data_IF_800082719922
#
_entry.id   IF_800082719922
#
_cell.length_a   1.000
_cell.length_b   1.000
_cell.length_c   1.000
_cell.angle_alpha   90.00
_cell.angle_beta   90.00
_cell.angle_gamma   90.00
#
_symmetry.space_group_name_H-M   'P 1'
#
loop_
_entity.id
_entity.type
_entity.pdbx_description
1 polymer ?
#
# COMPACT_ATOMS: atom_id res chain seq x y z
N UNK A 1 8.48 18.10 14.87
CA UNK A 1 7.78 17.36 14.56
C UNK A 1 8.34 16.17 14.12
N UNK A 2 8.58 14.95 14.88
CA UNK A 2 9.78 13.49 13.92
C UNK A 2 8.58 12.61 14.38
N UNK A 3 9.18 12.02 12.97
CA UNK A 3 8.46 10.66 12.24
C UNK A 3 7.89 9.84 13.76
N UNK A 4 8.83 9.28 14.91
CA UNK A 4 8.17 8.51 16.06
C UNK A 4 7.25 9.18 16.59
N UNK A 5 6.89 10.18 16.52
CA UNK A 5 5.49 11.14 17.22
C UNK A 5 4.47 11.46 16.00
N UNK A 6 4.44 10.77 15.09
CA UNK A 6 3.39 10.79 14.57
C UNK A 6 3.13 9.32 13.89
N UNK A 7 4.33 8.58 13.66
CA UNK A 7 3.72 6.98 12.97
C UNK A 7 2.96 6.20 13.90
N UNK A 8 2.19 5.34 12.76
CA UNK A 8 1.26 4.09 13.42
C UNK A 8 2.03 2.76 13.82
N UNK A 9 2.61 2.72 15.09
CA UNK A 9 3.04 1.27 15.56
C UNK A 9 2.29 0.17 15.16
N UNK A 10 0.80 0.13 14.98
CA UNK A 10 -0.03 -1.13 14.48
C UNK A 10 0.74 -0.87 12.93
N UNK A 11 1.72 -2.01 12.63
CA UNK A 11 2.16 -2.39 11.21
C UNK A 11 1.30 -3.85 10.88
N UNK A 12 -0.05 -3.42 9.77
CA UNK A 12 -0.95 -4.35 8.95
C UNK A 12 0.29 -5.01 7.91
N UNK A 13 0.61 -6.37 8.05
CA UNK A 13 1.60 -7.00 7.22
C UNK A 13 0.69 -7.98 6.66
N UNK A 14 1.04 -8.39 5.17
CA UNK A 14 0.75 -10.03 4.42
C UNK A 14 1.85 -10.66 4.52
N UNK A 15 1.80 -11.89 4.15
CA UNK A 15 2.56 -12.51 3.77
C UNK A 15 2.47 -12.53 1.92
N UNK A 16 3.86 -12.57 1.42
CA UNK A 16 3.94 -12.57 0.05
C UNK A 16 3.26 -14.08 -0.99
N UNK A 17 3.19 -14.95 0.04
CA UNK A 17 2.08 -15.96 -0.47
C UNK A 17 0.57 -15.85 -0.25
N UNK A 18 -0.07 -14.83 0.31
CA UNK A 18 -1.50 -14.29 -0.21
C UNK A 18 -1.54 -13.76 -1.08
N UNK A 19 -2.98 -14.55 -1.65
CA UNK A 19 -3.96 -13.59 -2.69
C UNK A 19 -4.08 -12.19 -3.02
N UNK A 20 -4.62 -11.80 -4.11
CA UNK A 20 -4.78 -10.07 -3.71
C UNK A 20 -6.48 -10.37 -3.36
N UNK A 21 -7.14 -11.10 -3.43
CA UNK A 21 -8.66 -11.15 -2.29
C UNK A 21 -8.56 -10.91 -1.44
N UNK A 22 -7.49 -11.81 -0.64
CA UNK A 22 -6.95 -11.69 0.65
C UNK A 22 -6.63 -10.20 0.89
N UNK A 23 -5.69 -9.87 0.26
CA UNK A 23 -5.24 -8.84 0.51
C UNK A 23 -6.39 -7.12 -0.07
N UNK A 24 -7.44 -7.63 -0.76
CA UNK A 24 -8.33 -6.60 -0.73
C UNK A 24 -9.23 -6.40 0.60
N UNK A 25 -9.33 -7.71 0.67
CA UNK A 25 -10.21 -7.54 2.17
C UNK A 25 -9.41 -7.27 3.38
N UNK A 26 -8.10 -7.68 3.95
CA UNK A 26 -7.50 -6.58 4.93
C UNK A 26 -7.44 -5.10 3.93
N UNK A 27 -7.26 -4.51 3.40
CA UNK A 27 -7.01 -2.99 2.92
C UNK A 27 -8.60 -2.18 3.05
N UNK A 28 -9.81 -3.36 3.08
CA UNK A 28 -11.16 -2.77 2.97
C UNK A 28 -11.30 -2.95 4.29
N UNK A 29 -11.16 -3.62 5.46
CA UNK A 29 -11.92 -3.72 6.59
C UNK A 29 -10.96 -3.03 7.76
N UNK A 30 -9.60 -2.65 6.93
CA UNK A 30 -8.84 -2.28 8.18
C UNK A 30 -8.73 -0.55 7.95
N UNK A 31 -9.52 0.02 6.96
CA UNK A 31 -9.55 0.90 6.19
C UNK A 31 -8.32 1.77 5.74
N UNK A 32 -7.70 1.28 5.28
CA UNK A 32 -5.83 1.17 4.63
C UNK A 32 -5.68 1.01 3.26
N UNK A 33 -5.08 1.91 2.39
CA UNK A 33 -5.01 1.75 1.02
C UNK A 33 -3.62 1.08 0.88
N UNK A 34 -3.01 0.56 1.87
CA UNK A 34 -1.86 -0.37 1.26
C UNK A 34 -1.12 -1.06 2.32
N UNK A 35 -1.07 -2.50 2.45
CA UNK A 35 -0.21 -3.24 3.21
C UNK A 35 1.37 -3.21 3.25
N UNK A 36 2.03 -3.70 4.08
CA UNK A 36 3.62 -4.62 3.98
C UNK A 36 3.49 -5.43 3.59
N UNK A 37 4.70 -5.94 2.48
CA UNK A 37 4.91 -7.69 2.50
C UNK A 37 5.85 -8.50 3.06
N UNK A 38 5.86 -9.02 3.87
CA UNK A 38 7.17 -9.98 4.06
C UNK A 38 7.03 -11.15 3.55
N UNK A 39 7.88 -11.85 3.97
CA UNK A 39 8.31 -13.49 3.44
C UNK A 39 8.48 -14.66 4.67
N UNK A 40 7.87 -15.68 4.90
CA UNK A 40 8.36 -16.22 5.69
C UNK A 40 8.93 -16.25 6.52
N UNK A 41 10.50 -15.76 6.82
CA UNK A 41 11.05 -15.47 7.62
C UNK A 41 10.81 -13.69 8.33
N UNK A 42 9.56 -13.33 8.10
CA UNK A 42 9.03 -11.82 8.41
C UNK A 42 10.02 -10.76 8.00
N UNK A 43 11.08 -10.63 7.12
CA UNK A 43 11.24 -9.68 6.48
C UNK A 43 10.58 -9.15 5.73
N UNK A 44 10.92 -7.62 5.87
CA UNK A 44 10.02 -6.95 4.68
C UNK A 44 10.60 -6.62 3.39
N UNK A 45 9.91 -7.60 2.51
CA UNK A 45 10.29 -7.58 1.23
C UNK A 45 9.41 -6.82 0.05
N UNK A 46 8.61 -5.88 0.09
CA UNK A 46 7.70 -4.82 -0.64
C UNK A 46 6.54 -4.32 -0.16
N UNK A 47 5.57 -3.75 -0.75
CA UNK A 47 4.37 -2.88 -0.44
C UNK A 47 3.45 -3.95 -1.33
N UNK A 48 2.32 -3.77 -0.83
CA UNK A 48 1.24 -3.56 -1.92
C UNK A 48 0.10 -2.43 -1.83
N UNK A 49 -0.34 -2.19 -2.64
CA UNK A 49 -1.39 -0.98 -2.70
C UNK A 49 -2.73 -0.97 -3.18
N UNK A 50 -3.76 -0.23 -3.06
CA UNK A 50 -4.81 -0.23 -3.86
C UNK A 50 -4.68 -0.52 -5.36
N UNK A 51 -3.67 0.62 -5.67
CA UNK A 51 -2.92 0.72 -7.35
C UNK A 51 -2.85 -0.09 -7.78
N UNK A 52 -2.10 -1.14 -6.80
CA UNK A 52 -1.43 -2.59 -7.71
C UNK A 52 -2.19 -3.24 -7.60
N UNK A 53 -3.29 -3.91 -7.16
CA UNK A 53 -4.49 -4.17 -7.18
C UNK A 53 -5.38 -3.99 -8.22
N UNK A 54 -5.53 -2.98 -8.50
CA UNK A 54 -6.12 -2.32 -9.88
C UNK A 54 -5.69 -2.33 -11.07
N UNK A 55 -3.80 -2.52 -10.99
CA UNK A 55 -3.27 -2.90 -12.48
C UNK A 55 -3.42 -4.24 -12.75
N UNK A 56 -3.36 -4.50 -11.59
CA UNK A 56 -3.26 -6.44 -12.30
C UNK A 56 -4.40 -7.01 -11.71
N UNK A 57 -5.84 -6.48 -11.95
CA UNK A 57 -7.22 -6.75 -12.27
C UNK A 57 -7.88 -6.14 -13.22
N UNK A 58 -7.45 -5.21 -13.70
CA UNK A 58 -8.51 -4.19 -14.44
C UNK A 58 -7.25 -4.18 -16.15
N UNK A 59 -7.64 -4.08 -17.01
CA UNK A 59 -6.92 -4.07 -18.47
C UNK A 59 -6.60 -3.05 -18.70
N UNK A 60 -5.41 -2.80 -19.18
CA UNK A 60 -4.23 -1.76 -19.29
C UNK A 60 -5.53 -0.68 -20.31
N UNK A 61 -4.81 0.53 -20.63
CA UNK A 61 -5.77 1.45 -21.41
C UNK A 61 -5.04 0.70 -23.09
N UNK A 62 -4.34 0.09 -22.99
CA UNK A 62 -3.75 -0.56 -24.07
C UNK A 62 -4.85 -1.69 -24.68
N UNK A 63 -4.73 -2.66 -24.08
CA UNK A 63 -5.64 -3.90 -24.00
C UNK A 63 -7.19 -3.32 -24.47
N UNK A 64 -7.60 -2.34 -23.94
CA UNK A 64 -8.86 -1.60 -24.16
C UNK A 64 -9.53 -0.96 -25.44
N UNK A 65 -8.60 -0.25 -25.81
CA UNK A 65 -8.40 0.02 -27.13
C UNK A 65 -8.25 -0.98 -28.57
N UNK A 66 -7.73 -1.70 -28.12
CA UNK A 66 -7.13 -3.19 -28.96
C UNK A 66 -8.34 -4.38 -29.08
N UNK A 67 -9.40 -4.77 -28.05
CA UNK A 67 -10.37 -4.86 -27.49
C UNK A 67 -11.51 -3.97 -26.86
N UNK A 68 -12.57 -2.91 -27.48
CA UNK A 68 -13.53 -2.42 -26.57
C UNK A 68 -14.47 -3.49 -26.63
N UNK A 69 -14.70 -4.33 -26.98
CA UNK A 69 -15.93 -5.36 -26.76
C UNK A 69 -15.87 -6.37 -26.08
N UNK A 70 -14.76 -6.63 -25.58
CA UNK A 70 -14.54 -7.35 -24.08
C UNK A 70 -15.19 -6.51 -22.72
N UNK A 71 -15.34 -5.09 -22.89
CA UNK A 71 -15.90 -4.63 -21.72
C UNK A 71 -17.27 -4.47 -21.92
N UNK A 72 -18.17 -4.97 -22.65
CA UNK A 72 -19.16 -4.58 -22.90
C UNK A 72 -20.01 -5.62 -22.58
N UNK A 73 -19.56 -6.64 -22.05
CA UNK A 73 -20.14 -7.73 -21.79
C UNK A 73 -20.21 -7.54 -20.02
N UNK A 74 -20.81 -7.28 -19.48
CA UNK A 74 -21.32 -7.41 -17.88
C UNK A 74 -21.27 -8.12 -17.35
N UNK A 75 -22.03 -9.86 -17.74
CA UNK A 75 -21.85 -10.93 -16.87
C UNK A 75 -20.58 -11.72 -16.34
N UNK A 76 -19.91 -11.12 -17.36
CA UNK A 76 -18.41 -11.75 -17.37
C UNK A 76 -17.24 -11.08 -16.72
N UNK A 77 -17.10 -10.04 -16.63
CA UNK A 77 -16.31 -9.02 -16.46
C UNK A 77 -15.92 -9.31 -14.58
N UNK A 78 -17.10 -8.90 -13.85
CA UNK A 78 -16.61 -9.55 -11.92
C UNK A 78 -16.71 -10.56 -11.34
N UNK A 79 -16.69 -11.05 -11.86
CA UNK A 79 -16.86 -13.08 -11.74
C UNK A 79 -15.42 -13.27 -11.93
N UNK A 80 -15.21 -13.23 -13.32
CA UNK A 80 -13.92 -13.14 -13.40
C UNK A 80 -12.22 -12.60 -12.56
N UNK A 81 -12.92 -11.27 -12.91
CA UNK A 81 -11.70 -10.27 -11.62
C UNK A 81 -11.93 -11.02 -10.40
N UNK A 82 -12.72 -11.37 -9.74
CA UNK A 82 -12.97 -12.24 -8.32
C UNK A 82 -11.52 -13.62 -8.61
N UNK A 83 -11.86 -14.13 -9.53
CA UNK A 83 -11.26 -15.24 -9.62
C UNK A 83 -10.22 -14.82 -10.08
N UNK A 84 -9.66 -14.07 -10.63
CA UNK A 84 -8.39 -13.70 -11.07
C UNK A 84 -7.84 -13.23 -9.76
N UNK A 85 -8.30 -12.59 -8.66
CA UNK A 85 -7.87 -12.17 -7.71
C UNK A 85 -7.50 -13.41 -6.55
N UNK A 86 -8.10 -13.95 -6.83
CA UNK A 86 -8.16 -15.77 -6.19
C UNK A 86 -6.49 -16.76 -6.42
N UNK A 87 -6.50 -16.43 -7.54
CA UNK A 87 -5.26 -17.10 -8.73
C UNK A 87 -3.46 -16.44 -8.00
N UNK A 88 -3.98 -14.97 -8.57
CA UNK A 88 -2.95 -14.04 -8.38
C UNK A 88 -2.10 -13.90 -7.12
N UNK A 89 -0.73 -14.12 -6.62
CA UNK A 89 -0.10 -13.46 -5.41
C UNK A 89 0.34 -12.34 -5.31
N UNK A 90 0.54 -11.97 -4.12
CA UNK A 90 1.09 -10.63 -3.54
C UNK A 90 2.60 -10.55 -4.48
N UNK A 91 3.06 -11.70 -4.37
CA UNK A 91 4.65 -11.49 -4.60
C UNK A 91 4.53 -11.00 -5.98
N UNK A 92 3.81 -11.05 -7.03
CA UNK A 92 3.92 -11.04 -8.32
C UNK A 92 3.57 -9.91 -8.84
N UNK A 93 3.04 -9.09 -8.25
CA UNK A 93 2.22 -8.13 -7.96
C UNK A 93 2.55 -6.71 -7.56
N UNK A 94 3.55 -6.86 -6.10
CA UNK A 94 3.71 -6.15 -5.08
C UNK A 94 4.72 -5.27 -5.78
N UNK A 95 4.91 -3.86 -5.18
CA UNK A 95 6.22 -3.25 -5.54
C UNK A 95 7.47 -3.51 -4.53
N UNK A 96 8.89 -3.98 -5.39
CA UNK A 96 9.99 -4.39 -4.47
C UNK A 96 10.93 -3.59 -3.97
N UNK A 97 10.56 -2.08 -4.67
CA UNK A 97 11.28 -0.98 -4.37
C UNK A 97 10.59 -0.33 -3.09
N UNK A 98 11.41 -0.87 -1.77
CA UNK A 98 11.07 -0.27 -0.57
C UNK A 98 11.75 1.13 -0.21
N UNK A 99 10.80 2.21 -0.32
CA UNK A 99 11.33 3.78 0.28
C UNK A 99 11.20 3.75 1.99
N UNK A 100 11.77 3.80 2.41
CA UNK A 100 11.47 3.93 3.93
C UNK A 100 12.03 5.71 4.74
N UNK A 101 11.85 5.82 5.69
CA UNK A 101 12.27 6.26 7.06
C UNK A 101 12.87 6.13 8.07
N UNK A 102 13.61 7.40 8.39
CA UNK A 102 14.10 7.00 9.73
C UNK A 102 13.25 7.30 10.39
N UNK A 103 13.06 6.77 12.41
CA UNK A 103 12.47 7.17 13.52
C UNK A 103 12.73 8.45 13.83
N UNK A 104 13.58 8.92 13.63
CA UNK A 104 13.96 10.20 14.08
C UNK A 104 13.99 11.45 12.67
N UNK A 105 13.88 10.98 11.71
CA UNK A 105 13.60 12.37 10.47
C UNK A 105 12.73 13.17 10.70
N UNK A 106 12.62 14.03 10.77
CA UNK A 106 11.71 15.14 10.40
C UNK A 106 10.93 14.77 9.82
N UNK A 107 9.09 14.93 10.00
CA UNK A 107 8.13 14.33 9.37
C UNK A 107 7.67 15.28 7.66
N UNK A 108 8.22 16.28 7.86
CA UNK A 108 8.30 17.46 6.40
C UNK A 108 9.38 16.32 5.39
N UNK A 109 10.22 15.65 5.43
CA UNK A 109 11.20 14.98 5.15
C UNK A 109 9.99 13.76 4.39
N UNK A 110 9.19 13.23 4.97
CA UNK A 110 8.50 11.86 4.69
C UNK A 110 7.42 12.50 4.08
N UNK A 111 6.67 13.57 3.74
CA UNK A 111 6.17 14.26 3.34
C UNK A 111 6.47 14.39 2.00
N UNK A 112 7.72 15.39 1.78
CA UNK A 112 8.51 15.49 0.50
C UNK A 112 9.01 14.39 -0.15
N UNK A 113 9.38 13.15 0.31
CA UNK A 113 9.64 11.73 -0.10
C UNK A 113 8.35 11.36 -0.76
N UNK A 114 7.04 11.18 -0.04
CA UNK A 114 5.88 10.60 -0.59
C UNK A 114 5.30 11.61 -1.85
N UNK A 115 5.40 13.15 -2.19
CA UNK A 115 5.03 13.48 -3.30
C UNK A 115 6.38 13.33 -4.48
N UNK A 116 7.40 13.19 -4.08
CA UNK A 116 8.53 13.14 -4.88
C UNK A 116 8.18 11.82 -5.58
N UNK A 117 7.89 10.44 -4.63
CA UNK A 117 7.45 9.11 -5.33
C UNK A 117 6.13 8.88 -5.66
N UNK A 118 5.36 9.93 -5.69
CA UNK A 118 3.75 9.58 -5.88
C UNK A 118 3.57 8.30 -5.01
N UNK A 119 3.81 8.14 -3.62
CA UNK A 119 3.17 7.12 -2.79
C UNK A 119 2.51 8.02 -1.58
N UNK A 120 2.04 7.35 -0.97
CA UNK A 120 0.76 7.53 0.23
C UNK A 120 1.33 7.09 1.81
N UNK A 121 2.52 6.48 1.85
CA UNK A 121 2.62 5.67 2.95
C UNK A 121 4.33 5.36 2.99
N UNK A 122 5.01 5.53 4.15
CA UNK A 122 6.31 5.06 4.40
C UNK A 122 6.51 4.08 5.26
N UNK A 123 7.24 2.99 5.24
CA UNK A 123 7.71 2.09 6.12
C UNK A 123 8.93 3.35 7.12
N UNK A 124 8.73 2.88 8.06
CA UNK A 124 9.58 3.51 9.38
C UNK A 124 10.41 2.66 9.89
N UNK A 125 12.11 2.72 9.96
CA UNK A 125 12.81 2.05 10.31
C UNK A 125 14.07 2.82 11.63
N UNK A 126 14.56 2.28 12.54
CA UNK A 126 15.47 2.22 13.37
C UNK A 126 17.15 2.03 13.08
N UNK A 127 17.62 3.16 13.82
CA UNK A 127 19.21 2.86 13.79
C UNK A 127 19.50 1.23 13.45
N UNK A 128 18.84 0.56 13.87
CA UNK A 128 19.34 -1.22 13.77
C UNK A 128 18.54 -1.60 12.64
N UNK A 129 18.01 -1.06 11.45
CA UNK A 129 17.53 -1.23 10.03
C UNK A 129 15.89 -1.96 10.49
N UNK A 130 15.26 -2.18 11.75
CA UNK A 130 14.01 -2.93 12.05
C UNK A 130 13.22 -2.13 11.43
N UNK A 131 12.50 -2.59 10.60
CA UNK A 131 10.92 -2.17 10.76
C UNK A 131 10.62 -1.76 12.33
N UNK A 132 9.88 -0.54 12.66
CA UNK A 132 9.03 0.01 13.85
C UNK A 132 7.82 0.61 13.68
N UNK A 133 7.63 1.05 12.65
CA UNK A 133 6.15 1.66 11.73
C UNK A 133 6.21 1.84 10.47
N UNK A 134 4.62 2.62 10.61
CA UNK A 134 4.31 3.13 9.40
C UNK A 134 4.16 4.58 9.43
N UNK A 135 4.06 5.29 8.74
CA UNK A 135 4.02 6.88 8.62
C UNK A 135 3.55 7.22 7.04
N UNK A 136 1.80 7.36 6.79
CA UNK A 136 0.96 7.60 6.25
C UNK A 136 0.72 9.18 5.83
N UNK A 137 0.45 9.75 5.00
CA UNK A 137 -0.33 11.46 4.45
C UNK A 137 -0.96 11.42 5.30
N UNK A 138 -2.20 10.91 6.17
CA UNK A 138 -3.36 10.91 6.76
C UNK A 138 -2.44 11.37 8.50
N UNK A 139 -1.41 10.65 8.28
CA UNK A 139 -0.84 10.79 10.26
C UNK A 139 -0.15 11.96 10.53
N UNK A 140 0.40 12.19 9.07
CA UNK A 140 1.44 13.59 9.07
C UNK A 140 0.44 15.16 9.17
N UNK A 141 -0.97 14.81 8.39
CA UNK A 141 -1.64 15.80 8.09
C UNK A 141 -2.83 16.02 9.74
N UNK A 142 -3.16 14.86 9.92
CA UNK A 142 -3.90 15.02 11.60
C UNK A 142 -3.34 15.64 12.23
N UNK A 143 -1.46 15.12 12.62
CA UNK A 143 -1.13 15.77 13.38
C UNK A 143 -0.43 16.90 13.40
N UNK A 144 0.01 17.72 12.15
CA UNK A 144 0.16 18.80 11.72
C UNK A 144 -1.23 20.17 11.92
N UNK A 145 -2.31 19.55 11.75
CA UNK A 145 -3.69 19.96 12.09
C UNK A 145 -4.30 19.92 13.36
N UNK A 146 -3.54 18.88 14.14
CA UNK A 146 -4.40 18.83 15.22
C UNK A 146 -4.67 19.82 15.93
N UNK A 147 -3.99 20.54 16.63
CA UNK A 147 -4.11 21.77 17.33
C UNK A 147 -4.15 22.92 16.79
N UNK A 148 -4.72 23.21 15.21
CA UNK A 148 -5.56 23.76 14.71
C UNK A 148 -7.06 23.81 14.56
N UNK A 149 -7.41 22.43 14.75
CA UNK A 149 -8.50 22.00 14.29
C UNK A 149 -9.68 21.51 15.68
N UNK A 150 -9.39 21.96 16.33
CA UNK A 150 -9.63 21.28 17.42
C UNK A 150 -10.37 20.14 17.75
N UNK A 151 -9.57 19.37 17.20
CA UNK A 151 -10.13 17.43 16.96
C UNK A 151 -9.25 17.01 18.03
#
# INVERSE_FOLDING_TARGET
MKIREVMSKNIIKMKETANLLEAANVLFHHQISGVLVVNEAEVLIGLLSEKDLYRALYPSYREFYENPASLLDDTKNEKDMVQQAKEKLIKDVMSRTIISVHVDDPAVKAGALMLARRINRLPVLNDEGKLVGIVSRRDIYQNLFQSILDL
#
